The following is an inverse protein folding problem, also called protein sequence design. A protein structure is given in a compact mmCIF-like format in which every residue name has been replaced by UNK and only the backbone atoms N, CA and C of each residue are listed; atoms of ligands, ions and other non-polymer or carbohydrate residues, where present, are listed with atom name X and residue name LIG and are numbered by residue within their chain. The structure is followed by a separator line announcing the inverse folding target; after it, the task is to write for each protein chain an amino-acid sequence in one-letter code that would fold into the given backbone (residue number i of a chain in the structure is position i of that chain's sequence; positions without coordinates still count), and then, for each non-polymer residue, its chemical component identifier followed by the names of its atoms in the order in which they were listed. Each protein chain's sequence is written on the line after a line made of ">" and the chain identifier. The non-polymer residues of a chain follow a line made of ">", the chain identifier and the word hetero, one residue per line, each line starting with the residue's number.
data_IF_861438131039
#
_entry.id   IF_861438131039
#
_cell.length_a   1.000
_cell.length_b   1.000
_cell.length_c   1.000
_cell.angle_alpha   90.00
_cell.angle_beta   90.00
_cell.angle_gamma   90.00
#
_symmetry.space_group_name_H-M   'P 1'
#
loop_
_entity.id
_entity.type
_entity.pdbx_description
1 polymer ?
#
# COMPACT_ATOMS: atom_id res chain seq x y z
N UNK A 1 16.25 -11.12 -11.22
CA UNK A 1 14.94 -11.39 -11.58
C UNK A 1 14.85 -9.93 -11.18
N UNK A 2 13.51 -9.47 -12.14
CA UNK A 2 13.11 -8.01 -11.67
C UNK A 2 12.00 -8.04 -10.46
N UNK A 3 12.23 -7.00 -9.41
CA UNK A 3 11.63 -6.97 -8.08
C UNK A 3 10.47 -5.57 -8.39
N UNK A 4 8.91 -6.09 -8.27
CA UNK A 4 8.22 -4.98 -8.55
C UNK A 4 7.32 -4.52 -6.75
N UNK A 5 7.11 -3.49 -6.58
CA UNK A 5 6.57 -3.05 -5.38
C UNK A 5 5.42 -2.04 -5.33
N UNK A 6 4.44 -1.74 -4.73
CA UNK A 6 3.27 -0.81 -4.32
C UNK A 6 3.79 0.06 -3.83
N UNK A 7 3.49 2.05 -3.78
CA UNK A 7 3.88 2.98 -3.02
C UNK A 7 2.60 3.47 -3.17
N UNK A 8 1.30 3.61 -1.82
CA UNK A 8 0.52 4.63 -2.10
C UNK A 8 0.47 5.70 -1.37
N UNK A 9 0.23 6.78 -2.02
CA UNK A 9 -0.62 7.98 -1.42
C UNK A 9 -1.34 8.11 -0.15
N UNK A 10 -0.85 8.40 1.46
CA UNK A 10 -1.69 7.89 2.39
C UNK A 10 -2.18 9.26 2.83
N UNK A 11 -1.89 10.46 2.26
CA UNK A 11 -2.80 11.59 2.60
C UNK A 11 -4.43 11.37 2.87
N UNK A 12 -4.42 11.20 2.22
CA UNK A 12 -6.34 10.93 1.81
C UNK A 12 -6.78 9.66 1.67
N UNK A 13 -8.21 9.28 1.97
CA UNK A 13 -8.81 8.31 1.89
C UNK A 13 -8.48 6.73 2.13
N UNK A 14 -7.59 6.24 2.82
CA UNK A 14 -6.73 5.19 3.57
C UNK A 14 -6.96 5.38 4.45
N UNK A 15 -8.05 4.37 5.25
CA UNK A 15 -8.63 3.84 6.30
C UNK A 15 -8.18 2.57 6.36
N UNK A 16 -8.44 1.93 7.67
CA UNK A 16 -7.99 0.51 8.21
C UNK A 16 -8.59 -0.38 7.14
N UNK A 17 -9.56 -0.54 6.99
CA UNK A 17 -10.68 -1.59 5.95
C UNK A 17 -9.59 -1.83 4.74
N UNK A 18 -9.60 -0.29 3.80
CA UNK A 18 -8.85 -0.35 2.97
C UNK A 18 -7.59 -1.35 3.09
N UNK A 19 -7.11 -0.51 3.56
CA UNK A 19 -5.12 -1.00 3.97
C UNK A 19 -5.28 -2.33 3.88
N UNK A 20 -6.38 -3.45 4.90
CA UNK A 20 -6.12 -4.86 4.85
C UNK A 20 -6.52 -5.24 3.70
N UNK A 21 -7.46 -4.78 2.49
CA UNK A 21 -7.80 -5.20 1.54
C UNK A 21 -6.60 -5.22 0.12
N UNK A 22 -6.21 -4.07 0.69
CA UNK A 22 -4.94 -3.61 -0.28
C UNK A 22 -3.81 -4.39 0.10
N UNK A 23 -3.69 -4.67 1.18
CA UNK A 23 -2.33 -5.08 2.03
C UNK A 23 -3.03 -7.41 0.83
N UNK A 24 -3.95 -7.75 1.24
CA UNK A 24 -4.25 -9.19 0.49
C UNK A 24 -4.23 -9.10 -1.26
N UNK A 25 -4.67 -8.17 -1.56
CA UNK A 25 -3.75 -7.97 -3.26
C UNK A 25 -2.61 -7.95 -3.37
N UNK A 26 -2.39 -6.85 -2.59
CA UNK A 26 -0.54 -6.56 -3.14
C UNK A 26 0.18 -8.33 -3.13
N UNK A 27 -0.24 -9.07 -1.82
CA UNK A 27 0.53 -10.27 -1.29
C UNK A 27 0.01 -11.37 -2.74
N UNK A 28 -1.52 -11.58 -3.05
CA UNK A 28 -1.77 -12.57 -3.70
C UNK A 28 -1.16 -11.99 -5.64
N UNK A 29 -1.26 -10.80 -5.78
CA UNK A 29 -0.62 -10.45 -6.82
C UNK A 29 1.10 -10.79 -7.08
N UNK A 30 1.55 -10.96 -5.82
CA UNK A 30 3.28 -11.57 -5.87
C UNK A 30 4.11 -10.26 -5.76
N UNK A 31 3.78 -8.93 -5.74
CA UNK A 31 4.07 -7.78 -5.38
C UNK A 31 5.26 -7.94 -4.49
N UNK A 32 7.00 -7.52 -4.66
CA UNK A 32 7.34 -8.11 -3.08
C UNK A 32 7.60 -7.06 -1.80
N UNK A 33 6.37 -5.79 -2.17
CA UNK A 33 6.42 -5.07 -0.76
C UNK A 33 5.17 -3.71 -1.43
N UNK A 34 4.65 -3.53 -0.45
CA UNK A 34 3.32 -2.38 0.24
C UNK A 34 4.03 -1.32 1.13
N UNK A 35 4.34 -0.21 0.48
CA UNK A 35 4.83 0.97 1.22
C UNK A 35 3.30 2.29 1.60
N UNK A 36 3.39 2.53 2.34
CA UNK A 36 2.66 4.19 2.41
C UNK A 36 3.41 5.89 2.49
N UNK A 37 3.32 6.82 2.37
CA UNK A 37 3.44 8.13 2.64
C UNK A 37 2.83 8.06 3.87
N UNK A 38 3.46 8.62 4.54
CA UNK A 38 3.21 9.48 5.89
C UNK A 38 3.24 10.78 5.99
N UNK A 39 2.44 11.45 6.58
CA UNK A 39 1.65 12.80 6.66
C UNK A 39 1.27 13.22 7.92
N UNK A 40 1.83 14.37 8.61
CA UNK A 40 1.28 15.19 9.62
C UNK A 40 0.60 15.88 9.25
N UNK A 41 0.36 16.59 8.76
CA UNK A 41 -0.69 17.78 7.79
C UNK A 41 -1.09 17.43 7.14
N UNK A 42 -2.41 17.49 6.52
CA UNK A 42 -2.82 17.76 5.17
C UNK A 42 -2.97 19.10 4.82
#
# INVERSE_FOLDING_TARGET
>A
MLEIAIMLEGQNGLNWSRWQKIVKSVEELGFVGLYRSDHFTN
#
